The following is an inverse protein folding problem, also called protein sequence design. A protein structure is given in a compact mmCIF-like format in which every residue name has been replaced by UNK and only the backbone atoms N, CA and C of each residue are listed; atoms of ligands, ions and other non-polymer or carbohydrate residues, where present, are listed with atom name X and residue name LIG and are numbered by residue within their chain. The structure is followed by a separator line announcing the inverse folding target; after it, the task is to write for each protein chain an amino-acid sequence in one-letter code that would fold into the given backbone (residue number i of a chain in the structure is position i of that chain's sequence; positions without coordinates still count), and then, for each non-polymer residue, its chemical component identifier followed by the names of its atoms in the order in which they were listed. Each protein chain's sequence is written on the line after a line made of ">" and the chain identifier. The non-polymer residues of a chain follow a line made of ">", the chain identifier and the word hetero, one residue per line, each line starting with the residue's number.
data_IF_172518070985
#
_entry.id   IF_172518070985
#
_cell.length_a   1.000
_cell.length_b   1.000
_cell.length_c   1.000
_cell.angle_alpha   90.00
_cell.angle_beta   90.00
_cell.angle_gamma   90.00
#
_symmetry.space_group_name_H-M   'P 1'
#
loop_
_entity.id
_entity.type
_entity.pdbx_description
1 polymer ?
#
# COMPACT_ATOMS: atom_id res chain seq x y z
N UNK A 1 -16.59 -2.72 -30.24
CA UNK A 1 -15.12 -2.01 -31.01
C UNK A 1 -15.29 -0.62 -30.44
N UNK A 2 -14.24 -0.96 -28.97
CA UNK A 2 -13.01 0.15 -28.81
C UNK A 2 -12.54 -0.87 -28.02
N UNK A 3 -11.06 -0.80 -28.63
CA UNK A 3 -10.01 -1.93 -27.33
C UNK A 3 -9.74 -0.91 -26.83
N UNK A 4 -9.80 -0.51 -25.67
CA UNK A 4 -8.55 -0.25 -24.65
C UNK A 4 -7.35 -0.82 -24.36
N UNK A 5 -6.43 -1.44 -24.82
CA UNK A 5 -5.06 -2.27 -24.36
C UNK A 5 -4.66 -1.30 -23.22
N UNK A 6 -4.22 -0.88 -22.46
CA UNK A 6 -3.46 -0.01 -21.82
C UNK A 6 -1.73 -0.09 -21.80
N UNK A 7 -1.28 0.51 -22.25
CA UNK A 7 0.60 0.46 -22.58
C UNK A 7 0.93 -0.08 -21.70
N UNK A 8 2.13 -1.31 -22.57
CA UNK A 8 2.56 -2.20 -21.89
C UNK A 8 3.49 -1.11 -21.37
N UNK A 9 3.78 -0.78 -20.04
CA UNK A 9 5.27 -0.18 -19.32
C UNK A 9 5.37 -0.70 -18.53
N UNK A 10 6.22 -1.80 -18.62
CA UNK A 10 6.88 -2.75 -17.54
C UNK A 10 6.56 -2.07 -16.00
N UNK A 11 5.77 -2.77 -15.26
CA UNK A 11 5.99 -3.52 -14.05
C UNK A 11 5.85 -4.29 -13.60
N UNK A 12 6.76 -5.93 -14.25
CA UNK A 12 6.94 -6.70 -13.26
C UNK A 12 7.12 -6.71 -11.63
N UNK A 13 5.80 -6.30 -11.27
CA UNK A 13 5.58 -6.14 -9.84
C UNK A 13 6.23 -7.08 -9.05
N UNK A 14 7.96 -7.19 -8.77
CA UNK A 14 8.31 -8.21 -8.44
C UNK A 14 7.88 -8.66 -6.80
N UNK A 15 7.44 -7.80 -6.04
CA UNK A 15 7.01 -8.09 -4.63
C UNK A 15 5.29 -8.64 -4.77
N UNK A 16 5.04 -9.18 -6.05
CA UNK A 16 3.39 -9.14 -6.21
C UNK A 16 2.75 -10.55 -5.63
N UNK A 17 4.55 -11.83 -5.57
CA UNK A 17 4.50 -12.82 -4.72
C UNK A 17 4.37 -13.05 -3.26
N UNK A 18 5.40 -12.01 -3.09
CA UNK A 18 6.17 -11.36 -1.58
C UNK A 18 4.92 -10.47 -0.99
N UNK A 19 3.84 -9.80 -1.80
CA UNK A 19 2.61 -9.50 -0.81
C UNK A 19 1.76 -10.40 -0.58
N UNK A 20 1.47 -11.12 -1.79
CA UNK A 20 0.46 -12.05 -1.21
C UNK A 20 0.78 -13.44 -0.35
N UNK A 21 1.59 -13.28 -0.25
CA UNK A 21 2.22 -14.27 1.08
C UNK A 21 2.03 -13.50 2.74
N UNK A 22 1.81 -12.53 2.22
CA UNK A 22 1.61 -11.92 3.70
C UNK A 22 0.52 -12.13 4.58
N UNK A 23 -1.22 -12.21 3.65
CA UNK A 23 -2.05 -12.16 4.06
C UNK A 23 -2.79 -11.41 4.30
N UNK A 24 -3.51 -10.68 5.75
CA UNK A 24 -4.60 -9.86 5.82
C UNK A 24 -3.59 -8.37 6.08
N UNK A 25 -4.34 -7.59 5.03
CA UNK A 25 -3.08 -6.26 4.85
C UNK A 25 -4.36 -4.95 5.41
N UNK A 26 -4.07 -3.91 5.49
CA UNK A 26 -4.97 -2.94 5.30
C UNK A 26 -4.07 -1.73 4.65
N UNK A 27 -5.00 -1.55 3.54
CA UNK A 27 -4.53 -0.99 2.04
C UNK A 27 -5.44 0.19 2.27
N UNK A 28 -4.87 1.91 1.87
CA UNK A 28 -5.17 3.05 2.20
C UNK A 28 -4.56 3.50 0.47
N UNK A 29 -6.33 4.26 -0.34
CA UNK A 29 -5.73 4.63 -1.29
C UNK A 29 -6.93 5.91 -1.76
N UNK A 30 -6.87 6.52 -2.39
CA UNK A 30 -7.37 8.10 -2.55
C UNK A 30 -9.06 7.31 -3.29
N UNK A 31 -10.00 7.92 -2.73
CA UNK A 31 -11.16 7.82 -2.81
C UNK A 31 -11.49 8.08 -4.49
N UNK A 32 -10.94 9.04 -5.03
CA UNK A 32 -10.81 9.45 -6.17
C UNK A 32 -10.46 8.12 -7.42
N UNK A 33 -10.36 7.11 -6.50
CA UNK A 33 -9.57 6.06 -7.34
C UNK A 33 -10.44 5.01 -7.18
N UNK A 34 -10.90 4.15 -8.02
CA UNK A 34 -12.46 3.47 -7.90
C UNK A 34 -11.78 2.08 -7.38
N UNK A 35 -10.93 1.19 -7.15
CA UNK A 35 -10.27 0.42 -6.38
C UNK A 35 -8.92 0.57 -5.90
N UNK A 36 -8.75 -0.33 -4.71
CA UNK A 36 -7.02 -0.83 -4.46
C UNK A 36 -6.11 -0.39 -5.03
N UNK A 37 -6.27 -1.50 -6.59
CA UNK A 37 -5.72 -1.69 -7.43
C UNK A 37 -5.04 -0.83 -8.58
N UNK A 38 -5.99 0.23 -8.49
CA UNK A 38 -5.47 1.53 -9.77
C UNK A 38 -4.59 2.13 -9.42
N UNK A 39 -5.32 2.05 -7.77
CA UNK A 39 -3.33 2.89 -6.88
C UNK A 39 -2.26 2.67 -7.21
N UNK A 40 -2.03 1.20 -7.66
CA UNK A 40 -0.92 0.44 -7.77
C UNK A 40 -0.66 0.77 -9.33
N UNK A 41 -1.69 0.26 -10.60
CA UNK A 41 -1.22 0.82 -11.58
C UNK A 41 -0.12 2.29 -11.59
N UNK A 42 -0.42 3.05 -10.85
CA UNK A 42 0.46 4.22 -11.04
C UNK A 42 1.61 4.44 -10.06
N UNK A 43 1.75 3.65 -9.50
CA UNK A 43 2.67 4.00 -8.21
C UNK A 43 4.47 3.22 -8.86
N UNK A 44 5.32 4.08 -9.11
CA UNK A 44 6.43 4.52 -9.62
C UNK A 44 7.51 3.93 -8.29
N UNK A 45 7.00 4.61 -7.20
CA UNK A 45 8.36 4.30 -6.14
C UNK A 45 7.63 3.37 -5.08
N UNK A 46 8.75 3.02 -4.45
CA UNK A 46 8.12 2.55 -2.63
C UNK A 46 9.24 2.81 -1.94
N UNK A 47 8.73 2.90 -0.76
CA UNK A 47 9.19 3.60 0.49
C UNK A 47 8.65 2.90 1.68
N UNK A 48 9.41 2.23 2.92
CA UNK A 48 9.17 1.51 4.21
C UNK A 48 8.94 2.65 5.09
N UNK A 49 8.46 2.59 5.82
CA UNK A 49 8.42 3.16 7.15
C UNK A 49 7.89 2.57 8.28
N UNK A 50 8.41 3.17 9.25
CA UNK A 50 7.91 2.74 11.07
C UNK A 50 7.23 3.62 11.28
N UNK A 51 6.30 4.13 11.97
CA UNK A 51 6.05 4.83 13.04
C UNK A 51 5.74 4.26 14.37
N UNK A 52 6.19 4.28 15.74
CA UNK A 52 5.97 4.37 16.81
C UNK A 52 4.40 4.76 17.32
N UNK A 53 3.50 4.05 17.92
CA UNK A 53 2.78 4.49 18.54
C UNK A 53 2.13 4.18 19.88
N UNK A 54 1.28 4.14 20.64
CA UNK A 54 0.53 3.66 21.60
C UNK A 54 0.26 2.18 21.72
N UNK A 55 0.19 1.41 20.48
CA UNK A 55 -0.05 -0.06 20.47
C UNK A 55 1.61 -0.47 19.74
N UNK A 56 2.19 0.29 19.46
CA UNK A 56 3.41 -0.63 19.64
C UNK A 56 3.99 -0.12 17.94
N UNK A 57 5.09 -0.61 17.17
CA UNK A 57 5.65 -0.15 15.70
C UNK A 57 4.32 -0.38 14.85
N UNK A 58 3.92 0.54 13.98
CA UNK A 58 3.13 0.25 12.76
C UNK A 58 4.06 0.75 11.39
N UNK A 59 4.21 -0.25 10.74
CA UNK A 59 4.77 -0.82 9.73
C UNK A 59 4.05 -0.18 8.19
N UNK A 60 4.70 0.53 8.03
CA UNK A 60 3.61 0.59 6.02
C UNK A 60 4.74 0.84 5.19
N UNK A 61 4.46 0.23 3.78
CA UNK A 61 4.79 0.77 2.35
C UNK A 61 3.87 1.69 2.18
N UNK A 62 5.24 2.75 1.77
CA UNK A 62 4.38 3.68 0.76
C UNK A 62 4.58 3.71 -0.29
N UNK A 63 3.68 3.80 -1.43
CA UNK A 63 4.22 4.03 -2.76
C UNK A 63 3.83 5.49 -3.12
N UNK A 64 4.41 6.08 -4.28
CA UNK A 64 4.23 7.25 -4.59
C UNK A 64 3.98 6.94 -6.40
N UNK A 65 3.34 8.14 -6.86
CA UNK A 65 3.75 8.48 -8.66
C UNK A 65 5.12 8.90 -8.57
N UNK A 66 4.73 9.36 -9.96
CA UNK A 66 5.96 9.87 -11.16
C UNK A 66 5.99 11.49 -10.09
N UNK A 67 4.88 12.03 -9.59
CA UNK A 67 5.72 13.06 -9.06
C UNK A 67 5.37 13.35 -7.37
N UNK A 68 5.89 12.30 -6.78
CA UNK A 68 5.71 11.88 -5.41
C UNK A 68 4.81 12.02 -4.71
N UNK A 69 3.55 12.05 -5.30
CA UNK A 69 2.49 12.19 -4.84
C UNK A 69 2.13 10.77 -3.65
N UNK A 70 2.06 10.35 -2.82
CA UNK A 70 1.46 9.19 -2.20
C UNK A 70 0.29 8.44 -3.00
N UNK A 71 0.37 7.80 -3.89
CA UNK A 71 -1.09 7.25 -4.33
C UNK A 71 -1.55 5.99 -3.64
N UNK A 72 -0.47 5.04 -2.98
CA UNK A 72 -0.97 3.94 -2.02
C UNK A 72 -0.45 3.79 -1.16
N UNK A 73 -0.82 3.32 0.32
CA UNK A 73 -0.10 2.67 1.56
C UNK A 73 -0.83 1.30 1.33
N UNK A 74 0.24 0.23 2.39
CA UNK A 74 0.22 -0.86 3.24
C UNK A 74 0.63 -0.50 4.36
N UNK A 75 -0.74 -0.93 5.39
CA UNK A 75 -0.12 -1.09 6.45
C UNK A 75 0.16 -2.88 7.24
N UNK A 76 0.99 -2.81 7.65
CA UNK A 76 1.08 -4.53 8.56
C UNK A 76 -0.01 -4.61 9.14
N UNK A 77 -0.72 -5.64 9.52
CA UNK A 77 -1.93 -5.53 10.74
C UNK A 77 -1.05 -7.05 11.79
N UNK A 78 -1.66 -6.95 13.39
CA UNK A 78 -1.62 -7.89 13.72
C UNK A 78 -1.65 -9.29 13.33
N UNK A 79 -2.72 -9.41 12.49
CA UNK A 79 -2.88 -10.68 11.18
C UNK A 79 -2.16 -11.03 10.34
N UNK A 80 -0.83 -10.08 9.79
CA UNK A 80 -0.35 -10.86 9.04
C UNK A 80 0.80 -11.51 9.54
N UNK A 81 1.07 -12.52 8.12
CA UNK A 81 2.74 -13.34 8.25
C UNK A 81 3.43 -12.17 8.80
N UNK A 82 4.67 -12.51 10.13
CA UNK A 82 5.28 -10.91 10.19
C UNK A 82 6.37 -11.60 9.45
N UNK A 83 7.08 -12.83 8.85
CA UNK A 83 8.39 -13.33 8.66
C UNK A 83 7.67 -12.96 7.20
N UNK A 84 6.93 -13.20 6.36
CA UNK A 84 6.93 -12.59 4.90
C UNK A 84 6.93 -11.18 4.70
N UNK A 85 6.17 -10.59 5.84
CA UNK A 85 6.07 -9.27 5.92
C UNK A 85 7.86 -8.79 6.14
N UNK A 86 8.42 -9.16 6.92
CA UNK A 86 10.06 -8.22 6.85
C UNK A 86 10.70 -9.07 5.88
N UNK A 87 10.83 -10.03 4.85
CA UNK A 87 11.40 -10.43 4.22
C UNK A 87 10.96 -9.75 2.66
N UNK A 88 9.70 -8.95 2.44
CA UNK A 88 9.38 -8.06 1.75
C UNK A 88 9.78 -6.47 1.54
N UNK A 89 9.69 -6.14 3.45
CA UNK A 89 10.64 -5.06 3.85
C UNK A 89 12.27 -4.74 3.12
N UNK A 90 12.97 -6.39 3.76
CA UNK A 90 14.10 -6.40 3.41
C UNK A 90 14.51 -6.39 1.54
N UNK A 91 13.54 -7.19 1.28
CA UNK A 91 13.63 -6.81 -0.24
C UNK A 91 13.83 -5.62 -1.05
N UNK A 92 12.79 -4.76 -0.07
CA UNK A 92 12.45 -3.34 -0.93
C UNK A 92 13.58 -2.14 -0.42
N UNK A 93 14.57 -2.64 0.38
CA UNK A 93 15.41 -1.72 1.67
C UNK A 93 17.12 -2.42 0.88
N UNK A 94 16.74 -3.40 -0.08
CA UNK A 94 17.85 -3.21 -1.08
C UNK A 94 18.05 -2.72 -2.34
N UNK A 95 17.05 -1.75 -1.99
CA UNK A 95 16.70 -0.72 -3.31
C UNK A 95 17.14 0.55 -3.83
N UNK A 96 17.83 0.81 -2.46
CA UNK A 96 18.20 2.16 -2.04
C UNK A 96 18.69 2.89 -3.74
N UNK A 97 18.05 4.19 -4.25
CA UNK A 97 18.64 4.88 -5.18
C UNK A 97 19.10 6.54 -4.53
N UNK A 98 20.09 6.30 -5.26
CA UNK A 98 20.84 7.88 -4.75
C UNK A 98 20.45 8.99 -4.16
N UNK A 99 19.07 9.60 -5.25
CA UNK A 99 18.33 10.91 -5.50
C UNK A 99 17.36 10.98 -4.51
N UNK A 100 17.63 10.56 -3.20
CA UNK A 100 16.22 11.23 -2.47
C UNK A 100 15.96 12.89 -2.23
N UNK A 101 15.70 13.57 -2.61
CA UNK A 101 15.12 14.75 -2.05
C UNK A 101 14.99 14.46 -0.60
N UNK A 102 15.83 15.36 0.65
CA UNK A 102 15.81 15.74 1.48
C UNK A 102 14.51 16.04 2.26
N UNK A 103 13.39 15.21 2.07
CA UNK A 103 11.50 15.61 2.98
C UNK A 103 11.56 14.97 3.62
N UNK A 104 11.38 15.41 4.67
CA UNK A 104 11.23 14.44 5.93
C UNK A 104 9.67 14.47 6.07
N UNK A 105 9.63 12.81 6.14
CA UNK A 105 8.44 11.74 5.67
C UNK A 105 7.76 12.50 7.12
N UNK A 106 8.00 13.26 7.96
CA UNK A 106 7.22 13.45 9.42
C UNK A 106 6.14 14.71 8.31
N UNK A 107 6.19 14.91 6.83
CA UNK A 107 5.52 15.67 6.38
C UNK A 107 3.93 14.99 5.88
N UNK A 108 4.01 13.67 6.09
CA UNK A 108 2.72 12.95 5.14
C UNK A 108 1.59 13.85 5.42
N UNK A 109 1.59 13.96 6.84
CA UNK A 109 0.31 14.53 7.02
C UNK A 109 -0.23 15.76 7.23
N UNK A 110 0.91 16.70 7.75
CA UNK A 110 1.01 18.16 7.10
C UNK A 110 1.13 18.80 5.71
N UNK A 111 1.54 18.31 5.16
CA UNK A 111 1.45 18.49 3.45
C UNK A 111 0.24 18.10 2.92
N UNK A 112 -0.06 16.76 3.50
CA UNK A 112 -1.74 16.23 2.66
C UNK A 112 -2.29 17.65 3.74
N UNK A 113 -2.78 17.54 4.21
CA UNK A 113 -3.55 18.88 5.23
C UNK A 113 -3.37 19.50 4.76
N UNK A 114 -2.53 20.30 3.89
CA UNK A 114 -2.33 21.98 3.25
C UNK A 114 -2.42 21.93 1.85
N UNK A 115 -2.22 20.73 1.24
CA UNK A 115 -3.23 20.46 -0.21
C UNK A 115 -4.41 20.09 -0.64
N UNK A 116 -5.16 20.23 0.54
CA UNK A 116 -6.51 19.71 0.61
C UNK A 116 -6.17 17.43 0.87
N UNK A 117 -6.78 17.26 1.73
CA UNK A 117 -6.61 15.86 1.81
C UNK A 117 -7.23 15.06 0.71
N UNK A 118 -6.40 14.37 -0.19
CA UNK A 118 -7.57 13.01 -0.60
C UNK A 118 -7.84 12.58 -0.12
N UNK A 119 -8.99 12.43 0.31
CA UNK A 119 -10.01 11.59 1.05
C UNK A 119 -9.20 9.98 1.06
N UNK A 120 -8.75 9.71 1.95
CA UNK A 120 -8.45 7.95 2.01
C UNK A 120 -9.52 7.30 2.52
N UNK A 121 -9.71 6.49 1.40
CA UNK A 121 -10.59 5.11 1.79
C UNK A 121 -9.56 4.02 2.46
N UNK A 122 -9.53 3.34 3.61
CA UNK A 122 -8.82 2.23 4.32
C UNK A 122 -9.87 1.35 4.12
N UNK A 123 -9.05 -0.19 3.06
CA UNK A 123 -9.92 -1.61 3.11
C UNK A 123 -8.83 -2.93 3.48
N UNK A 124 -9.30 -3.71 4.45
CA UNK A 124 -8.52 -4.75 5.00
C UNK A 124 -8.73 -5.68 4.13
N UNK A 125 -7.87 -5.56 3.19
CA UNK A 125 -7.74 -6.73 2.29
C UNK A 125 -6.82 -8.36 2.44
N UNK A 126 -6.89 -9.39 1.88
CA UNK A 126 -5.96 -9.90 0.97
C UNK A 126 -5.87 -10.18 -0.35
N UNK A 127 -4.18 -9.90 -0.38
CA UNK A 127 -3.61 -9.59 -1.68
C UNK A 127 -3.36 -11.11 -2.12
N UNK A 128 -3.52 -11.63 -3.53
CA UNK A 128 -3.51 -12.58 -4.41
C UNK A 128 -2.47 -12.73 -5.45
N UNK A 129 -1.85 -13.30 -5.69
CA UNK A 129 -0.74 -13.57 -6.57
C UNK A 129 -1.66 -14.37 -8.02
N UNK A 130 -1.86 -13.18 -9.35
CA UNK A 130 -2.17 -14.44 -10.12
C UNK A 130 -1.38 -14.09 -11.86
N UNK A 131 -1.49 -14.84 -12.56
CA UNK A 131 -0.57 -15.40 -14.01
C UNK A 131 -1.49 -14.42 -14.97
N UNK A 132 -1.14 -13.42 -15.79
CA UNK A 132 -2.01 -13.06 -16.72
C UNK A 132 -1.86 -14.47 -18.08
N UNK A 133 -2.53 -14.47 -19.26
CA UNK A 133 -3.01 -15.07 -20.14
C UNK A 133 -1.27 -15.24 -20.82
N UNK A 134 -0.76 -14.07 -20.96
CA UNK A 134 0.53 -13.20 -21.36
C UNK A 134 1.65 -13.95 -20.23
N UNK A 135 1.57 -14.17 -19.09
CA UNK A 135 2.86 -13.95 -18.37
C UNK A 135 3.11 -13.56 -17.56
N UNK A 136 2.52 -12.21 -17.47
CA UNK A 136 2.88 -11.06 -16.73
C UNK A 136 2.09 -11.56 -15.12
N UNK A 137 3.24 -11.26 -14.11
CA UNK A 137 2.44 -11.19 -12.76
C UNK A 137 1.17 -10.18 -12.65
N UNK A 138 0.45 -10.36 -12.01
CA UNK A 138 -1.02 -9.59 -11.08
C UNK A 138 -1.51 -10.01 -10.08
N UNK A 139 -1.57 -8.48 -9.88
CA UNK A 139 -2.28 -8.81 -8.52
C UNK A 139 -3.40 -8.53 -8.07
N UNK A 140 -4.30 -9.24 -7.31
CA UNK A 140 -5.46 -9.36 -7.37
C UNK A 140 -6.27 -8.91 -5.79
N UNK A 141 -7.28 -8.42 -5.06
CA UNK A 141 -7.49 -8.24 -4.26
C UNK A 141 -9.14 -8.99 -3.52
N UNK A 142 -8.95 -9.22 -2.36
CA UNK A 142 -10.17 -9.53 -1.88
C UNK A 142 -10.66 -9.40 -0.50
N UNK A 143 -11.66 -8.66 0.27
CA UNK A 143 -11.85 -8.17 1.54
C UNK A 143 -11.25 -9.51 2.33
N UNK A 144 -10.62 -9.02 2.80
CA UNK A 144 -9.89 -9.85 4.66
C UNK A 144 -10.61 -9.82 5.56
N UNK A 145 -10.86 -10.68 6.21
CA UNK A 145 -11.58 -11.40 7.48
C UNK A 145 -10.63 -10.80 8.55
N UNK A 146 -10.76 -10.23 9.67
CA UNK A 146 -9.31 -9.79 10.66
C UNK A 146 -10.25 -9.88 11.83
N UNK A 147 -9.16 -10.51 12.74
CA UNK A 147 -9.34 -10.79 14.26
C UNK A 147 -9.93 -9.58 14.93
N UNK A 148 -10.54 -10.11 16.37
CA UNK A 148 -10.32 -8.91 16.90
C UNK A 148 -9.53 -7.53 16.86
N UNK A 149 -7.97 -8.00 17.04
CA UNK A 149 -7.32 -6.72 17.53
C UNK A 149 -6.52 -6.74 15.80
N UNK A 150 -6.47 -6.97 14.80
CA UNK A 150 -6.40 -6.68 13.65
C UNK A 150 -7.84 -5.45 13.12
N UNK A 151 -8.96 -6.18 13.52
CA UNK A 151 -10.29 -4.91 13.52
C UNK A 151 -9.47 -3.92 14.27
N UNK A 152 -9.41 -3.68 15.70
CA UNK A 152 -8.93 -2.51 16.60
C UNK A 152 -7.46 -1.82 15.89
N UNK A 153 -6.47 -2.66 15.46
CA UNK A 153 -5.39 -2.13 14.67
C UNK A 153 -6.07 -0.82 13.24
N UNK A 154 -6.44 -1.99 12.74
CA UNK A 154 -7.19 -0.88 11.02
C UNK A 154 -7.65 0.04 11.56
N UNK A 155 -8.58 0.43 12.62
CA UNK A 155 -9.83 1.27 13.01
C UNK A 155 -8.74 2.57 13.65
N UNK A 156 -7.57 2.17 14.03
CA UNK A 156 -6.58 3.09 15.10
C UNK A 156 -5.75 3.75 13.61
N UNK A 157 -5.48 2.94 13.13
CA UNK A 157 -4.31 3.31 11.57
C UNK A 157 -5.39 4.29 10.56
N UNK A 158 -6.46 3.91 10.67
CA UNK A 158 -7.38 4.66 9.49
C UNK A 158 -8.06 5.94 10.03
N UNK A 159 -8.61 5.86 11.29
CA UNK A 159 -8.18 7.59 12.53
C UNK A 159 -7.28 8.29 12.50
N UNK A 160 -5.79 7.61 12.71
CA UNK A 160 -5.10 8.53 12.48
C UNK A 160 -4.52 8.87 11.34
N UNK A 161 -4.63 8.13 10.04
CA UNK A 161 -4.70 8.77 8.27
C UNK A 161 -6.05 9.14 8.42
N UNK A 162 -6.87 9.62 8.78
CA UNK A 162 -8.20 10.69 8.18
C UNK A 162 -8.45 9.99 7.07
N UNK A 163 -8.63 8.51 7.01
CA UNK A 163 -9.00 7.82 5.92
C UNK A 163 -10.54 7.16 6.55
N UNK A 164 -11.56 7.35 5.47
CA UNK A 164 -12.64 6.30 5.67
C UNK A 164 -12.57 4.48 6.00
N UNK A 165 -13.03 3.66 6.60
CA UNK A 165 -12.44 2.43 6.87
C UNK A 165 -13.74 2.16 6.23
N UNK A 166 -13.61 1.34 5.22
CA UNK A 166 -14.62 0.37 4.36
C UNK A 166 -14.84 -0.60 5.44
N UNK A 167 -16.30 -0.62 5.41
CA UNK A 167 -16.89 -1.75 5.75
C UNK A 167 -16.40 -3.86 5.29
#
# INVERSE_FOLDING_TARGET
>A
MVYGVPPASSRDIRWTESLAAIGPLLCLYPVSEPDVLSALAIASRLRVSVRIDVHGPCECLNFFDDDWRPCWRIYRLPDSDRLSWDQLVAECLGEDDDETPDWPWRFGTAIERRLGNPLWRASPLLLHSSRTTAGAARLAASPARLSFAGNEAARHIARIAGAMLAA
#
